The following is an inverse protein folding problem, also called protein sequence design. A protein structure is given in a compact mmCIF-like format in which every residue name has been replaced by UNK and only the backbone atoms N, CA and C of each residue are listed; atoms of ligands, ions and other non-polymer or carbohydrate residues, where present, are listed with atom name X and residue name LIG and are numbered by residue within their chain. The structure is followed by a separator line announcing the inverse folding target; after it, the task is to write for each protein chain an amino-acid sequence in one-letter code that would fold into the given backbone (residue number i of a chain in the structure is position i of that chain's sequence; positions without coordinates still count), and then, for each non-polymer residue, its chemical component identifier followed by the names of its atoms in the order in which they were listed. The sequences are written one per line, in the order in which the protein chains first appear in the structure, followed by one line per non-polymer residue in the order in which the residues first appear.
data_IF_709795562928
#
_entry.id   IF_709795562928
#
_cell.length_a   1.000
_cell.length_b   1.000
_cell.length_c   1.000
_cell.angle_alpha   90.00
_cell.angle_beta   90.00
_cell.angle_gamma   90.00
#
_symmetry.space_group_name_H-M   'P 1'
#
loop_
_entity.id
_entity.type
_entity.pdbx_description
1 polymer ?
#
# COMPACT_ATOMS: atom_id res chain seq x y z
N UNK A 1 -10.09 10.95 -6.05
CA UNK A 1 -8.60 10.72 -5.64
C UNK A 1 -8.61 10.27 -3.62
N UNK A 2 -9.44 11.26 -3.14
CA UNK A 2 -9.22 10.94 -1.52
C UNK A 2 -9.64 9.75 -0.84
N UNK A 3 -9.84 9.34 -1.64
CA UNK A 3 -10.88 7.55 -0.97
C UNK A 3 -9.75 6.17 -2.24
N UNK A 4 -8.68 6.88 -2.62
CA UNK A 4 -8.47 5.88 -3.76
C UNK A 4 -7.21 5.21 -3.18
N UNK A 5 -6.70 5.81 -2.15
CA UNK A 5 -5.56 5.07 -1.49
C UNK A 5 -5.69 3.87 -0.68
N UNK A 6 -6.96 4.55 0.12
CA UNK A 6 -7.85 3.75 1.15
C UNK A 6 -7.99 2.18 0.68
N UNK A 7 -8.34 2.49 -0.80
CA UNK A 7 -9.39 1.34 -1.43
C UNK A 7 -8.29 0.34 -1.85
N UNK A 8 -7.12 0.83 -1.96
CA UNK A 8 -5.48 -0.16 -2.85
C UNK A 8 -4.91 -0.08 -1.47
N UNK A 9 -5.42 -0.16 -0.06
CA UNK A 9 -4.97 -0.45 1.06
C UNK A 9 -6.01 -1.35 1.59
N UNK A 10 -7.35 -1.65 1.58
CA UNK A 10 -8.03 -2.56 1.63
C UNK A 10 -7.70 -3.54 0.66
N UNK A 11 -7.66 -3.41 -0.88
CA UNK A 11 -7.25 -4.61 -1.84
C UNK A 11 -5.85 -5.22 -1.25
N UNK A 12 -4.74 -4.32 -1.06
CA UNK A 12 -3.88 -5.10 -0.69
C UNK A 12 -3.92 -6.13 0.73
N UNK A 13 -4.49 -5.73 1.86
CA UNK A 13 -4.71 -6.68 2.80
C UNK A 13 -5.63 -7.89 2.59
N UNK A 14 -6.71 -7.43 1.92
CA UNK A 14 -7.54 -8.79 1.62
C UNK A 14 -6.74 -9.99 0.53
N UNK A 15 -5.63 -9.34 -0.38
CA UNK A 15 -4.80 -10.23 -1.16
C UNK A 15 -4.07 -10.75 0.13
N UNK A 16 -3.47 -10.07 0.54
CA UNK A 16 -2.68 -10.64 1.98
C UNK A 16 -3.48 -11.83 2.58
N UNK A 17 -4.48 -11.91 2.79
CA UNK A 17 -5.38 -12.69 3.62
C UNK A 17 -5.53 -13.81 2.73
N UNK A 18 -6.37 -13.56 1.69
CA UNK A 18 -6.41 -14.60 0.89
C UNK A 18 -5.27 -15.70 0.63
N UNK A 19 -3.79 -14.85 0.29
CA UNK A 19 -2.76 -15.50 0.08
C UNK A 19 -1.89 -15.42 -1.33
N UNK A 20 -2.98 -14.29 -1.74
CA UNK A 20 -2.58 -13.61 -3.39
C UNK A 20 -0.88 -13.79 -3.64
N UNK A 21 -0.46 -14.22 -4.72
CA UNK A 21 0.89 -13.80 -4.82
C UNK A 21 1.45 -12.63 -4.68
N UNK A 22 2.46 -12.38 -3.91
CA UNK A 22 3.15 -11.78 -3.48
C UNK A 22 3.73 -10.15 -4.48
N UNK A 23 3.74 -10.49 -5.90
CA UNK A 23 3.80 -9.79 -7.11
C UNK A 23 2.81 -9.16 -7.19
N UNK A 24 1.50 -9.48 -6.61
CA UNK A 24 0.84 -8.68 -6.90
C UNK A 24 -0.06 -7.12 -6.06
N UNK A 25 1.42 -6.98 -5.10
CA UNK A 25 1.39 -5.75 -4.39
C UNK A 25 2.60 -5.18 -5.14
N UNK A 26 3.43 -5.34 -5.71
CA UNK A 26 4.48 -4.50 -7.42
C UNK A 26 3.68 -4.11 -8.23
N UNK A 27 2.53 -4.99 -8.28
CA UNK A 27 1.51 -4.58 -9.79
C UNK A 27 0.07 -2.94 -9.10
N UNK A 28 -0.12 -3.58 -8.03
CA UNK A 28 -1.23 -2.62 -7.61
C UNK A 28 -0.02 -1.40 -7.33
N UNK A 29 1.31 -1.40 -6.37
CA UNK A 29 1.73 -0.23 -6.51
C UNK A 29 2.32 0.66 -7.86
N UNK A 30 2.84 0.03 -8.58
CA UNK A 30 3.12 0.44 -9.74
C UNK A 30 1.72 1.33 -10.80
N UNK A 31 0.52 0.64 -10.23
CA UNK A 31 -0.69 1.40 -10.87
C UNK A 31 -1.07 2.68 -10.19
N UNK A 32 -0.91 2.22 -8.80
CA UNK A 32 -1.44 3.87 -7.86
C UNK A 32 -0.26 4.39 -7.85
N UNK A 33 1.19 4.63 -8.16
CA UNK A 33 1.70 5.26 -8.86
C UNK A 33 1.65 6.28 -10.00
N UNK A 34 1.41 5.37 -11.35
CA UNK A 34 0.65 6.52 -12.41
C UNK A 34 -0.25 7.24 -12.33
N UNK A 35 -1.48 6.58 -11.39
CA UNK A 35 -2.59 7.40 -11.02
C UNK A 35 -2.23 8.87 -9.87
N UNK A 36 -1.53 8.33 -9.34
CA UNK A 36 -1.49 9.63 -8.24
C UNK A 36 0.10 10.76 -9.03
N UNK A 37 0.91 10.27 -9.40
CA UNK A 37 1.67 10.81 -10.40
C UNK A 37 1.10 11.76 -11.65
N UNK A 38 -0.37 11.63 -12.14
CA UNK A 38 -0.74 12.27 -12.54
C UNK A 38 -1.62 13.58 -11.76
N UNK A 39 -1.77 13.53 -10.69
CA UNK A 39 -2.23 14.02 -9.65
C UNK A 39 -1.21 15.15 -8.86
N UNK A 40 -0.03 14.83 -8.66
CA UNK A 40 1.29 15.54 -8.14
C UNK A 40 1.66 16.53 -9.51
N UNK A 41 1.76 16.28 -10.88
CA UNK A 41 2.10 16.84 -11.91
C UNK A 41 1.48 18.32 -12.11
N UNK A 42 0.07 17.85 -11.67
CA UNK A 42 -0.85 19.08 -11.39
C UNK A 42 -0.51 20.11 -10.57
N UNK A 43 -0.54 19.40 -9.39
CA UNK A 43 -0.09 20.20 -8.24
C UNK A 43 1.09 20.66 -8.09
N UNK A 44 2.55 20.08 -8.76
CA UNK A 44 3.74 20.99 -9.76
C UNK A 44 3.50 22.23 -10.22
N UNK A 45 2.90 22.00 -11.17
CA UNK A 45 2.46 23.44 -11.80
C UNK A 45 1.82 24.42 -11.73
N UNK A 46 1.29 24.23 -10.06
CA UNK A 46 0.59 25.39 -9.51
C UNK A 46 1.33 25.74 -8.01
N UNK A 47 2.84 25.36 -8.35
CA UNK A 47 3.95 25.41 -7.11
C UNK A 47 5.22 25.54 -7.71
N UNK A 48 5.48 26.98 -8.33
CA UNK A 48 7.04 26.89 -8.93
C UNK A 48 7.88 26.45 -8.01
N UNK A 49 8.20 26.68 -7.02
CA UNK A 49 9.08 26.88 -6.36
C UNK A 49 9.49 25.75 -4.94
N UNK A 50 8.85 25.17 -5.95
CA UNK A 50 9.20 23.06 -5.14
C UNK A 50 10.60 22.83 -5.97
N UNK A 51 11.43 22.29 -4.67
CA UNK A 51 13.09 22.10 -5.36
C UNK A 51 12.93 20.38 -6.15
N UNK A 52 11.84 19.67 -5.94
CA UNK A 52 11.66 18.33 -6.59
C UNK A 52 11.04 18.60 -8.15
N UNK A 53 11.28 19.29 -8.94
CA UNK A 53 11.64 19.59 -10.34
C UNK A 53 11.81 18.11 -10.95
N UNK A 54 12.38 17.11 -10.29
CA UNK A 54 12.76 16.01 -11.50
C UNK A 54 11.58 14.58 -11.05
N UNK A 55 10.61 15.20 -12.38
CA UNK A 55 9.64 14.08 -12.15
C UNK A 55 9.93 12.55 -11.57
N UNK A 56 10.91 11.78 -12.59
CA UNK A 56 11.81 10.74 -12.58
C UNK A 56 11.86 10.41 -11.14
N UNK A 57 12.68 11.30 -10.73
CA UNK A 57 13.19 10.36 -8.82
C UNK A 57 12.32 10.54 -8.00
N UNK A 58 10.94 11.92 -8.41
CA UNK A 58 9.91 12.25 -7.93
C UNK A 58 8.68 10.65 -7.90
N UNK A 59 8.93 10.24 -8.88
CA UNK A 59 8.49 8.51 -9.58
C UNK A 59 8.41 7.79 -8.94
N UNK A 60 10.16 7.59 -8.48
CA UNK A 60 10.34 6.54 -7.77
C UNK A 60 10.23 6.49 -6.69
N UNK A 61 10.70 7.67 -6.32
CA UNK A 61 10.57 7.83 -4.54
C UNK A 61 8.59 7.66 -4.12
N UNK A 62 7.50 7.91 -5.10
CA UNK A 62 6.13 7.75 -5.10
C UNK A 62 5.97 6.18 -4.85
N UNK A 63 6.52 5.08 -5.87
CA UNK A 63 6.35 3.77 -5.88
C UNK A 63 7.01 3.32 -5.12
N UNK A 64 8.30 3.27 -4.11
CA UNK A 64 8.91 2.72 -3.20
C UNK A 64 7.53 3.24 -2.12
N UNK A 65 7.34 4.34 -2.18
CA UNK A 65 6.48 5.00 -0.95
C UNK A 65 5.35 4.30 -1.24
N UNK A 66 4.68 3.87 -1.97
CA UNK A 66 3.39 2.80 -1.98
C UNK A 66 3.57 1.67 -2.26
N UNK A 67 4.74 0.85 -2.63
CA UNK A 67 5.27 -0.41 -2.26
C UNK A 67 5.55 -0.90 -0.96
N UNK A 68 5.71 0.37 -0.04
CA UNK A 68 6.42 -0.15 1.23
C UNK A 68 4.58 -0.08 2.05
N UNK A 69 4.12 0.52 1.73
CA UNK A 69 2.75 0.77 2.57
C UNK A 69 1.71 -0.38 2.04
N UNK A 70 1.91 -0.74 1.18
CA UNK A 70 0.76 -1.87 0.50
C UNK A 70 1.26 -3.42 1.03
N UNK A 71 2.79 -3.46 0.76
CA UNK A 71 3.62 -4.75 1.33
C UNK A 71 3.33 -4.63 2.61
N UNK A 72 3.50 -3.67 3.65
CA UNK A 72 3.21 -3.46 4.99
C UNK A 72 1.59 -4.01 5.29
N UNK A 73 0.82 -3.64 4.68
CA UNK A 73 -0.95 -4.03 4.31
C UNK A 73 -0.83 -5.53 4.18
N UNK A 74 -0.57 -6.06 3.19
CA UNK A 74 -0.17 -7.18 2.96
C UNK A 74 -0.01 -8.35 3.76
N UNK A 75 1.13 -7.62 4.66
CA UNK A 75 2.04 -8.65 5.05
C UNK A 75 1.02 -8.69 6.73
N UNK A 76 0.52 -7.70 7.02
CA UNK A 76 -0.80 -8.02 7.84
C UNK A 76 -2.29 -8.41 7.56
N UNK A 77 -2.24 -8.44 6.14
CA UNK A 77 -3.59 -9.61 5.82
C UNK A 77 -2.86 -11.21 5.97
N UNK A 78 -1.56 -11.33 5.59
CA UNK A 78 -0.82 -12.64 5.78
C UNK A 78 -1.22 -13.11 7.36
N UNK A 79 -0.44 -12.35 8.05
CA UNK A 79 -0.55 -12.83 9.25
C UNK A 79 -1.75 -13.13 10.05
N UNK A 80 -2.89 -12.13 9.59
CA UNK A 80 -4.59 -12.42 9.89
C UNK A 80 -4.79 -13.53 9.37
N UNK A 81 -4.38 -14.14 8.12
CA UNK A 81 -4.85 -15.67 7.66
C UNK A 81 -3.76 -16.45 8.08
N UNK A 82 -3.04 -16.59 9.25
CA UNK A 82 -1.94 -17.64 9.54
C UNK A 82 -2.43 -18.33 11.08
N UNK A 83 -2.02 -19.20 11.30
CA UNK A 83 -2.60 -19.72 12.44
C UNK A 83 -1.52 -18.76 13.56
N UNK A 84 -0.47 -18.19 13.73
CA UNK A 84 -0.36 -17.08 14.13
C UNK A 84 -1.23 -15.94 14.62
N UNK A 85 -2.15 -15.43 13.60
CA UNK A 85 -3.13 -15.12 13.83
C UNK A 85 -4.52 -15.07 14.64
N UNK A 86 -4.72 -16.43 14.31
CA UNK A 86 -5.73 -16.96 15.34
C UNK A 86 -4.96 -17.21 16.65
N UNK A 87 -4.02 -17.71 16.95
CA UNK A 87 -3.37 -17.53 18.49
C UNK A 87 -3.31 -16.03 18.97
N UNK A 88 -3.20 -14.93 18.01
CA UNK A 88 -2.69 -13.78 18.78
C UNK A 88 -4.75 -13.60 19.13
N UNK A 89 -5.51 -14.06 17.97
CA UNK A 89 -6.69 -13.40 18.67
C UNK A 89 -7.65 -14.25 19.83
N UNK A 90 -6.95 -15.66 20.15
CA UNK A 90 -7.33 -16.07 21.10
C UNK A 90 -6.91 -15.86 22.03
N UNK A 91 -5.14 -15.09 22.28
CA UNK A 91 -5.06 -14.51 23.36
C UNK A 91 -5.51 -13.06 23.78
N UNK A 92 -6.07 -12.57 22.60
CA UNK A 92 -6.69 -10.95 23.24
C UNK A 92 -7.96 -11.38 23.66
N UNK A 93 -8.92 -12.57 23.23
CA UNK A 93 -9.60 -12.86 22.91
C UNK A 93 -10.01 -13.75 24.95
N UNK A 94 -9.18 -13.93 25.43
CA UNK A 94 -9.10 -14.51 26.58
C UNK A 94 -9.25 -16.27 26.62
N UNK A 95 -9.78 -16.71 24.93
CA UNK A 95 -9.92 -18.01 24.72
C UNK A 95 -8.61 -18.84 25.34
N UNK A 96 -8.56 -19.56 25.97
CA UNK A 96 -7.34 -20.65 26.49
C UNK A 96 -7.76 -21.58 25.13
N UNK A 97 -6.22 -21.23 24.62
CA UNK A 97 -6.21 -22.50 23.84
C UNK A 97 -5.91 -24.31 23.98
#
# INVERSE_FOLDING_TARGET
MKYLGYLLLLLGGVAGYFGVRVWFVFLIALLSTLVFASARRKNLKSTPQAPDQNMLIDGVYLFFGQLLILFAVYLLGVFIGSPGGSFFTDFMTGKRA
#
